data_IF_658997022775
#
_entry.id   IF_658997022775
#
_cell.length_a   1.000
_cell.length_b   1.000
_cell.length_c   1.000
_cell.angle_alpha   90.00
_cell.angle_beta   90.00
_cell.angle_gamma   90.00
#
_symmetry.space_group_name_H-M   'P 1'
#
loop_
_entity.id
_entity.type
_entity.pdbx_description
1 polymer ?
#
# COMPACT_ATOMS: atom_id res chain seq x y z
N UNK A 1 -15.90 -7.00 0.58
CA UNK A 1 -15.83 -6.13 -0.96
C UNK A 1 -17.11 -4.89 -0.43
N UNK A 2 -18.09 -4.96 0.45
CA UNK A 2 -18.76 -3.20 0.63
C UNK A 2 -18.16 -2.13 1.21
N UNK A 3 -16.72 -2.69 1.88
CA UNK A 3 -15.90 -1.92 2.32
C UNK A 3 -15.53 -0.94 1.42
N UNK A 4 -14.57 -1.89 0.75
CA UNK A 4 -13.46 -0.93 -0.11
C UNK A 4 -14.66 -0.39 -1.44
N UNK A 5 -15.82 -1.27 -1.92
CA UNK A 5 -16.85 -0.50 -3.10
C UNK A 5 -16.72 1.26 -2.33
N UNK A 6 -17.27 1.46 -0.75
CA UNK A 6 -17.29 2.14 0.19
C UNK A 6 -15.88 2.94 -0.32
N UNK A 7 -14.81 2.57 0.18
CA UNK A 7 -13.80 3.71 0.04
C UNK A 7 -13.03 4.48 -1.39
N UNK A 8 -13.63 3.38 -1.71
CA UNK A 8 -13.04 3.86 -3.34
C UNK A 8 -13.92 4.36 -4.05
N UNK A 9 -15.11 4.67 -3.76
CA UNK A 9 -16.57 5.48 -3.75
C UNK A 9 -16.26 6.79 -3.43
N UNK A 10 -15.89 6.65 -1.90
CA UNK A 10 -15.24 8.13 -0.87
C UNK A 10 -14.03 8.59 -1.55
N UNK A 11 -13.16 7.94 -1.82
CA UNK A 11 -11.71 8.14 -2.79
C UNK A 11 -11.98 9.13 -3.60
N UNK A 12 -12.78 8.46 -4.76
CA UNK A 12 -13.07 9.27 -6.23
C UNK A 12 -14.39 10.96 -6.09
N UNK A 13 -15.47 10.37 -5.23
CA UNK A 13 -16.77 11.25 -4.82
C UNK A 13 -16.02 12.26 -3.38
N UNK A 14 -15.51 11.92 -2.65
CA UNK A 14 -15.19 12.44 -1.55
C UNK A 14 -15.14 13.92 -1.40
N UNK A 15 -14.31 14.25 -1.95
CA UNK A 15 -13.90 16.16 -2.04
C UNK A 15 -15.40 16.86 -2.16
N UNK A 16 -15.81 16.10 -3.42
CA UNK A 16 -17.33 16.94 -3.51
C UNK A 16 -18.73 17.31 -2.77
N UNK A 17 -18.19 15.74 -1.46
CA UNK A 17 -19.98 15.48 -0.84
C UNK A 17 -20.12 16.61 -0.18
N UNK A 18 -18.93 17.44 0.86
CA UNK A 18 -19.36 18.12 1.40
C UNK A 18 -19.14 19.65 1.37
N UNK A 19 -18.91 19.83 0.45
CA UNK A 19 -19.18 21.24 -0.51
C UNK A 19 -18.01 22.15 0.58
N UNK A 20 -17.24 21.50 1.56
CA UNK A 20 -16.34 22.18 2.67
C UNK A 20 -15.01 21.94 1.75
N UNK A 21 -14.15 23.11 1.88
CA UNK A 21 -12.62 22.79 2.05
C UNK A 21 -12.12 22.29 3.18
N UNK A 22 -11.10 20.98 2.74
CA UNK A 22 -10.25 19.88 3.43
C UNK A 22 -9.25 21.12 4.29
N UNK A 23 -9.26 22.51 3.42
CA UNK A 23 -7.85 22.99 4.00
C UNK A 23 -8.52 24.22 4.95
N UNK A 24 -9.51 24.56 4.44
CA UNK A 24 -10.11 25.73 5.28
C UNK A 24 -10.02 26.35 6.70
N UNK A 25 -9.10 26.89 6.88
CA UNK A 25 -8.85 26.99 8.72
C UNK A 25 -9.70 28.36 9.08
N UNK A 26 -10.14 27.92 10.51
CA UNK A 26 -11.22 28.68 11.39
C UNK A 26 -11.02 28.65 12.72
N UNK A 27 -9.60 29.57 12.99
CA UNK A 27 -9.15 29.17 14.29
C UNK A 27 -10.00 29.12 16.18
N UNK A 28 -10.85 30.50 15.76
CA UNK A 28 -12.02 31.09 16.52
C UNK A 28 -12.55 29.70 17.03
N UNK A 29 -13.10 28.68 16.19
CA UNK A 29 -13.60 27.64 15.56
C UNK A 29 -12.82 26.28 16.28
N UNK A 30 -11.55 26.42 16.46
CA UNK A 30 -11.02 24.99 17.12
C UNK A 30 -11.64 24.24 17.84
N UNK A 31 -11.24 22.74 17.87
CA UNK A 31 -11.78 21.51 18.11
C UNK A 31 -13.36 21.50 18.97
N UNK A 32 -14.06 22.70 17.79
CA UNK A 32 -15.80 22.13 17.56
C UNK A 32 -16.01 21.44 17.26
N UNK A 33 -17.05 20.99 18.48
CA UNK A 33 -17.75 19.63 18.46
C UNK A 33 -18.48 19.84 17.13
N UNK A 34 -18.98 18.04 16.48
CA UNK A 34 -19.97 17.89 15.36
C UNK A 34 -21.13 18.86 15.86
N UNK A 35 -21.51 19.39 14.42
CA UNK A 35 -22.70 20.88 13.97
C UNK A 35 -23.00 19.90 13.28
N UNK A 36 -24.49 20.74 12.56
CA UNK A 36 -25.21 20.71 11.55
C UNK A 36 -24.78 20.68 10.02
N UNK A 37 -23.66 21.69 10.37
CA UNK A 37 -22.76 22.14 8.77
C UNK A 37 -21.36 21.21 8.83
N UNK A 38 -21.27 20.85 10.17
CA UNK A 38 -19.55 19.93 10.50
C UNK A 38 -19.94 18.80 10.71
N UNK A 39 -20.49 17.98 10.24
CA UNK A 39 -20.73 16.45 10.65
C UNK A 39 -19.75 15.74 11.67
N UNK A 40 -18.39 15.60 11.43
CA UNK A 40 -17.79 15.38 12.29
C UNK A 40 -17.06 16.36 12.98
N UNK A 41 -17.74 17.46 12.91
CA UNK A 41 -16.44 18.65 14.26
C UNK A 41 -15.88 19.32 13.34
N UNK A 42 -14.38 19.96 13.85
CA UNK A 42 -13.48 20.51 13.74
C UNK A 42 -12.35 20.15 14.10
N UNK A 43 -11.23 20.23 13.63
CA UNK A 43 -9.75 20.01 14.01
C UNK A 43 -9.18 21.13 15.01
N UNK A 44 -7.77 20.94 15.92
CA UNK A 44 -7.29 21.75 15.84
C UNK A 44 -6.73 23.46 15.54
N UNK A 45 -6.94 22.95 14.24
CA UNK A 45 -6.99 24.44 13.17
C UNK A 45 -8.71 24.95 13.07
N UNK A 46 -9.42 24.34 13.39
CA UNK A 46 -10.76 24.64 13.13
C UNK A 46 -10.83 24.24 11.67
N UNK A 47 -10.42 23.17 10.61
CA UNK A 47 -10.67 22.79 9.56
C UNK A 47 -11.96 21.59 9.92
N UNK A 48 -12.74 21.36 8.93
CA UNK A 48 -13.78 20.77 8.74
C UNK A 48 -13.18 19.19 8.73
N UNK A 49 -13.29 18.23 9.48
CA UNK A 49 -12.84 16.72 9.76
C UNK A 49 -13.75 15.76 9.10
N UNK A 50 -14.71 15.53 8.50
CA UNK A 50 -15.36 14.58 7.24
C UNK A 50 -14.31 15.52 5.88
N UNK A 51 -14.22 16.48 5.66
CA UNK A 51 -14.17 16.81 4.36
C UNK A 51 -12.33 16.72 4.05
N UNK A 52 -11.65 16.50 5.38
CA UNK A 52 -10.34 16.33 5.43
C UNK A 52 -9.99 14.47 5.28
N UNK A 53 -11.10 13.93 5.82
CA UNK A 53 -11.22 12.57 6.34
C UNK A 53 -11.71 11.71 4.90
N UNK A 54 -12.42 12.50 3.79
CA UNK A 54 -13.02 12.23 2.48
C UNK A 54 -11.41 12.33 1.46
N UNK A 55 -11.06 13.67 1.63
CA UNK A 55 -9.72 13.88 0.91
C UNK A 55 -9.09 12.87 1.28
N UNK A 56 -8.20 12.37 2.72
CA UNK A 56 -7.20 11.96 3.36
C UNK A 56 -7.29 10.29 2.93
N UNK A 57 -8.64 10.10 2.76
CA UNK A 57 -9.01 8.91 2.11
C UNK A 57 -7.79 8.30 0.57
N UNK A 58 -8.48 9.49 -0.45
CA UNK A 58 -8.17 9.58 -1.59
C UNK A 58 -6.06 9.31 -1.63
N UNK A 59 -5.63 10.48 -0.50
CA UNK A 59 -4.10 10.06 -0.58
C UNK A 59 -3.71 9.14 -0.06
N UNK A 60 -4.21 8.90 1.29
CA UNK A 60 -3.60 7.57 1.72
C UNK A 60 -3.50 6.31 0.91
N UNK A 61 -5.34 6.07 -0.38
CA UNK A 61 -5.52 5.19 -1.00
C UNK A 61 -3.76 5.09 -2.04
N UNK A 62 -4.03 5.92 -2.11
CA UNK A 62 -3.04 6.40 -3.86
C UNK A 62 -1.76 6.24 -3.32
N UNK A 63 -1.07 6.63 -2.14
CA UNK A 63 0.23 6.21 -1.62
C UNK A 63 0.50 4.83 -1.36
N UNK A 64 -0.45 4.39 -0.65
CA UNK A 64 -0.63 2.74 -0.41
C UNK A 64 -0.79 1.60 -2.15
N UNK A 65 -1.29 1.80 -2.65
CA UNK A 65 -1.75 1.50 -3.86
C UNK A 65 -0.16 1.83 -5.05
N UNK A 66 0.38 3.02 -5.15
CA UNK A 66 1.54 3.29 -5.45
C UNK A 66 2.58 2.62 -5.03
N UNK A 67 2.93 2.19 -3.87
CA UNK A 67 3.52 1.59 -3.07
C UNK A 67 3.66 0.43 -3.33
N UNK A 68 2.21 -0.12 -3.32
CA UNK A 68 2.26 -2.21 -3.68
C UNK A 68 2.79 -1.83 -4.82
N UNK A 69 2.29 -0.99 -6.16
CA UNK A 69 2.63 -1.43 -7.12
C UNK A 69 3.80 -1.05 -7.78
N UNK A 70 4.51 -0.24 -7.17
CA UNK A 70 6.13 -0.21 -7.18
C UNK A 70 6.89 -1.19 -6.65
N UNK A 71 6.61 -1.75 -5.66
CA UNK A 71 7.22 -2.68 -4.87
C UNK A 71 7.08 -4.24 -5.69
N UNK A 72 5.90 -4.58 -6.10
CA UNK A 72 5.59 -5.60 -7.05
C UNK A 72 6.50 -4.82 -8.55
N UNK A 73 6.30 -4.11 -9.28
CA UNK A 73 7.08 -3.75 -10.45
C UNK A 73 8.46 -4.14 -10.18
N UNK A 74 8.97 -3.58 -9.36
CA UNK A 74 10.84 -3.42 -8.48
C UNK A 74 10.97 -5.05 -8.03
N UNK A 75 10.11 -5.44 -6.86
CA UNK A 75 10.31 -6.96 -6.51
C UNK A 75 10.27 -7.85 -7.46
N UNK A 76 9.22 -8.23 -7.71
CA UNK A 76 9.03 -9.91 -8.32
C UNK A 76 9.68 -9.20 -10.41
N UNK A 77 9.66 -7.88 -10.41
CA UNK A 77 10.44 -7.80 -11.85
C UNK A 77 11.92 -7.89 -11.92
N UNK A 78 12.44 -7.76 -10.99
CA UNK A 78 14.36 -7.39 -10.96
C UNK A 78 13.95 -9.06 -10.57
N UNK A 79 13.13 -9.82 -9.38
CA UNK A 79 13.66 -10.97 -8.88
C UNK A 79 13.31 -12.41 -10.19
N UNK A 80 12.57 -11.70 -11.12
CA UNK A 80 11.98 -13.00 -12.00
C UNK A 80 13.11 -12.81 -13.19
N UNK A 81 13.21 -11.46 -13.82
CA UNK A 81 14.07 -11.10 -14.25
C UNK A 81 15.26 -11.99 -14.04
N UNK A 82 16.50 -11.55 -13.05
CA UNK A 82 17.36 -12.38 -11.94
C UNK A 82 17.45 -14.12 -12.42
N UNK A 83 16.35 -13.95 -11.86
CA UNK A 83 16.14 -15.59 -12.17
C UNK A 83 16.14 -16.35 -13.28
N UNK A 84 15.52 -15.55 -14.64
CA UNK A 84 15.91 -16.09 -16.30
C UNK A 84 17.09 -15.78 -16.57
N UNK A 85 18.07 -15.04 -16.18
CA UNK A 85 19.56 -14.92 -16.43
C UNK A 85 20.44 -15.58 -15.58
N UNK A 86 19.84 -16.07 -14.27
CA UNK A 86 20.85 -17.54 -14.23
C UNK A 86 20.98 -16.79 -13.04
N UNK A 87 22.17 -17.85 -12.30
CA UNK A 87 22.81 -18.44 -10.63
C UNK A 87 23.08 -17.16 -10.44
N UNK A 88 24.07 -16.57 -11.40
CA UNK A 88 24.55 -15.13 -10.47
C UNK A 88 23.97 -14.11 -10.30
N UNK A 89 23.39 -13.49 -11.46
CA UNK A 89 22.35 -12.68 -11.21
C UNK A 89 21.28 -12.40 -10.32
N UNK A 90 20.57 -14.07 -10.55
CA UNK A 90 19.65 -14.25 -8.91
C UNK A 90 20.78 -14.04 -7.86
N UNK A 91 21.55 -14.61 -7.53
CA UNK A 91 22.68 -14.33 -5.53
C UNK A 91 22.86 -12.79 -5.74
N UNK A 92 23.25 -11.75 -6.96
CA UNK A 92 23.25 -10.64 -6.19
C UNK A 92 21.90 -9.81 -6.17
N UNK A 93 20.83 -9.82 -6.32
CA UNK A 93 20.05 -9.57 -6.67
C UNK A 93 19.26 -9.62 -5.09
N UNK A 94 19.35 -10.91 -5.18
CA UNK A 94 18.30 -12.06 -4.22
C UNK A 94 19.41 -11.47 -2.75
N UNK A 95 20.49 -11.15 -2.75
CA UNK A 95 21.46 -10.34 -1.73
C UNK A 95 21.25 -9.46 -1.31
N UNK A 96 20.80 -8.37 -2.74
CA UNK A 96 20.89 -7.19 -2.23
C UNK A 96 19.23 -6.78 -1.65
N UNK A 97 18.15 -7.68 -2.29
CA UNK A 97 17.32 -7.76 -1.06
C UNK A 97 16.88 -7.91 0.40
N UNK A 98 18.11 -9.25 0.37
CA UNK A 98 18.52 -9.61 2.14
C UNK A 98 18.67 -8.22 2.71
N UNK A 99 19.85 -7.73 2.07
CA UNK A 99 19.87 -6.18 2.86
C UNK A 99 19.46 -5.42 3.15
N UNK A 100 18.15 -5.17 2.40
CA UNK A 100 17.00 -4.42 2.76
C UNK A 100 16.23 -4.74 3.59
N UNK A 101 15.84 -5.99 3.98
CA UNK A 101 15.38 -6.87 4.58
C UNK A 101 15.66 -7.03 6.44
N UNK A 102 17.15 -7.04 6.10
CA UNK A 102 17.43 -6.42 7.24
C UNK A 102 17.31 -5.46 7.98
N UNK A 103 16.73 -4.57 7.79
CA UNK A 103 16.03 -3.75 8.51
C UNK A 103 14.64 -3.78 8.72
N UNK A 104 13.92 -3.14 9.73
CA UNK A 104 12.64 -3.17 9.83
C UNK A 104 12.10 -2.43 8.81
N UNK A 105 11.12 -2.69 8.24
CA UNK A 105 10.39 -1.93 7.03
C UNK A 105 9.95 -0.55 7.53
N UNK A 106 9.47 -0.14 8.26
CA UNK A 106 8.98 1.08 9.01
C UNK A 106 10.21 1.96 9.09
N UNK A 107 11.25 1.32 9.29
CA UNK A 107 12.58 2.19 10.13
C UNK A 107 13.48 2.19 8.49
N UNK A 108 13.22 1.57 7.48
CA UNK A 108 13.98 2.13 6.39
C UNK A 108 13.06 2.93 5.41
N UNK A 109 11.87 2.48 5.53
CA UNK A 109 10.68 3.83 4.68
C UNK A 109 11.11 5.14 5.03
N UNK A 110 10.92 5.59 7.04
CA UNK A 110 11.63 6.50 7.45
C UNK A 110 13.06 7.15 7.24
N UNK A 111 14.18 6.46 7.12
CA UNK A 111 15.18 6.69 6.75
C UNK A 111 15.46 7.44 4.89
N UNK A 112 14.72 6.22 4.16
CA UNK A 112 14.27 6.83 3.04
C UNK A 112 13.46 8.11 2.76
N UNK A 113 12.85 8.14 3.30
CA UNK A 113 11.92 9.90 3.67
C UNK A 113 12.59 10.78 3.92
N UNK A 114 13.56 10.79 4.94
CA UNK A 114 14.56 11.35 5.48
C UNK A 114 15.47 12.49 3.75
N UNK A 115 16.14 10.98 3.17
CA UNK A 115 16.71 11.29 2.15
C UNK A 115 16.09 11.75 0.73
N UNK A 116 14.83 11.38 0.68
CA UNK A 116 13.96 11.79 -0.04
C UNK A 116 12.91 13.23 -0.30
N UNK A 117 12.69 13.40 0.94
CA UNK A 117 12.02 14.73 1.16
C UNK A 117 10.59 13.89 1.96
N UNK A 118 9.52 14.88 1.67
CA UNK A 118 8.23 14.86 2.24
C UNK A 118 7.53 14.64 0.76
N UNK A 119 6.56 13.97 0.51
CA UNK A 119 5.50 14.09 -0.46
C UNK A 119 5.04 12.69 -1.02
N UNK A 120 4.30 12.55 -2.13
CA UNK A 120 3.61 11.33 -2.07
C UNK A 120 4.42 10.55 -3.14
N UNK A 121 5.06 11.07 -3.90
CA UNK A 121 6.42 10.45 -4.99
C UNK A 121 7.29 9.57 -4.19
N UNK A 122 8.17 10.20 -3.15
CA UNK A 122 9.16 9.89 -2.33
C UNK A 122 8.17 9.13 -1.15
N UNK A 123 7.52 9.03 -0.83
CA UNK A 123 6.75 8.13 0.39
C UNK A 123 6.53 6.98 -0.79
N UNK A 124 5.74 6.64 -2.17
CA UNK A 124 5.98 5.62 -2.59
C UNK A 124 6.46 5.00 -3.18
N UNK A 125 8.22 5.42 -3.35
CA UNK A 125 9.44 4.94 -3.70
C UNK A 125 10.19 4.19 -2.31
N UNK A 126 9.85 5.50 -1.38
CA UNK A 126 10.21 4.69 0.23
C UNK A 126 9.72 3.58 0.21
N UNK A 127 8.18 3.05 0.77
CA UNK A 127 7.35 2.06 0.90
C UNK A 127 7.48 1.56 -0.13
N UNK A 128 8.08 1.12 -1.60
CA UNK A 128 7.72 0.53 -2.58
C UNK A 128 8.99 -0.27 -2.28
N UNK A 129 10.84 0.57 -2.21
CA UNK A 129 11.61 0.22 -1.96
C UNK A 129 11.41 -1.08 -0.33
N UNK A 130 11.00 -0.63 0.37
CA UNK A 130 10.75 -1.49 1.76
C UNK A 130 10.16 -2.61 1.31
N UNK A 131 8.80 -2.94 0.32
CA UNK A 131 8.12 -3.80 0.14
C UNK A 131 8.72 -4.74 -0.68
N UNK A 132 9.71 -4.57 -1.55
CA UNK A 132 10.21 -5.35 -2.57
C UNK A 132 10.43 -6.52 -2.28
N UNK A 133 11.37 -6.60 -1.33
CA UNK A 133 11.93 -7.96 -1.16
C UNK A 133 10.95 -8.92 -0.90
N UNK A 134 9.34 -8.37 -0.29
CA UNK A 134 8.59 -9.34 -0.02
C UNK A 134 8.21 -9.92 -1.59
N UNK A 135 7.95 -8.83 -1.80
CA UNK A 135 7.57 -9.45 -3.62
C UNK A 135 8.44 -10.42 -4.27
N UNK A 136 9.80 -10.13 -4.48
CA UNK A 136 10.69 -10.80 -4.71
C UNK A 136 10.81 -12.06 -4.38
N UNK A 137 10.37 -12.46 -2.52
CA UNK A 137 10.74 -13.95 -2.26
C UNK A 137 9.22 -14.71 -2.82
N UNK A 138 8.18 -14.04 -2.84
CA UNK A 138 7.18 -14.56 -3.50
C UNK A 138 7.34 -14.89 -4.80
N UNK A 139 8.12 -14.22 -6.04
CA UNK A 139 8.15 -14.48 -7.13
C UNK A 139 8.97 -15.25 -7.57
N UNK A 140 10.45 -15.76 -6.66
CA UNK A 140 11.40 -16.56 -6.45
C UNK A 140 10.69 -17.92 -6.30
N UNK A 141 10.11 -18.05 -5.21
CA UNK A 141 8.99 -19.14 -4.75
C UNK A 141 8.31 -19.63 -6.04
N UNK A 142 7.23 -18.83 -6.44
CA UNK A 142 6.96 -19.10 -7.36
C UNK A 142 7.23 -19.51 -9.19
N UNK A 143 8.41 -18.72 -9.13
CA UNK A 143 9.45 -19.13 -10.58
C UNK A 143 10.14 -20.49 -9.90
N UNK A 144 10.64 -20.78 -8.97
CA UNK A 144 11.21 -22.52 -8.62
C UNK A 144 10.28 -23.38 -8.96
N UNK A 145 9.11 -23.19 -8.88
CA UNK A 145 7.85 -24.27 -8.71
C UNK A 145 6.97 -24.03 -10.06
N UNK A 146 7.43 -22.85 -10.86
CA UNK A 146 6.84 -23.16 -11.83
C UNK A 146 7.67 -23.64 -13.32
N UNK A 147 8.96 -23.37 -12.96
CA UNK A 147 10.31 -23.66 -13.87
C UNK A 147 10.65 -25.28 -13.84
N UNK A 148 9.95 -25.94 -12.95
CA UNK A 148 10.10 -27.31 -12.46
C UNK A 148 9.30 -27.94 -13.49
N UNK A 149 8.32 -27.74 -13.83
CA UNK A 149 7.28 -28.32 -14.89
C UNK A 149 8.15 -28.46 -15.75
N UNK A 150 6.84 -29.95 -16.87
CA UNK A 150 7.72 -30.23 -17.98
C UNK A 150 7.47 -29.65 -19.40
N UNK A 151 6.34 -28.67 -19.40
CA UNK A 151 6.14 -27.43 -20.44
C UNK A 151 6.82 -26.74 -20.37
N UNK A 152 7.74 -26.14 -19.32
CA UNK A 152 8.84 -25.35 -19.37
C UNK A 152 10.10 -25.96 -19.99
N UNK A 153 10.31 -26.99 -19.38
CA UNK A 153 11.29 -27.74 -19.78
C UNK A 153 11.45 -28.03 -21.59
N UNK A 154 10.24 -28.49 -21.84
CA UNK A 154 9.83 -28.85 -23.42
C UNK A 154 10.20 -27.34 -24.20
N UNK A 155 10.19 -26.31 -23.68
CA UNK A 155 10.23 -24.85 -24.46
C UNK A 155 11.91 -24.61 -23.99
N UNK A 156 12.64 -25.14 -22.90
CA UNK A 156 14.13 -24.57 -23.00
C UNK A 156 14.71 -25.56 -24.09
N UNK A 157 14.18 -27.38 -24.56
CA UNK A 157 14.93 -28.07 -24.77
C UNK A 157 14.44 -27.50 -26.39
N UNK A 158 13.42 -26.98 -26.83
CA UNK A 158 13.00 -26.50 -28.21
C UNK A 158 13.87 -24.86 -28.42
N UNK A 159 15.15 -24.63 -27.77
CA UNK A 159 15.44 -23.34 -27.38
C UNK A 159 15.34 -22.12 -27.07
N UNK A 160 14.04 -21.89 -26.47
CA UNK A 160 13.42 -21.18 -26.00
C UNK A 160 14.23 -20.13 -25.48
N UNK A 161 14.52 -18.63 -25.48
CA UNK A 161 15.73 -17.94 -24.76
C UNK A 161 14.86 -18.02 -23.24
N UNK A 162 15.72 -16.91 -22.52
CA UNK A 162 14.80 -17.72 -20.61
C UNK A 162 13.94 -16.19 -20.73
N UNK A 163 14.32 -15.44 -21.27
CA UNK A 163 13.03 -14.26 -20.92
C UNK A 163 11.83 -14.49 -21.79
N UNK A 164 11.86 -15.22 -22.80
CA UNK A 164 10.85 -15.43 -23.65
C UNK A 164 10.21 -16.56 -23.05
N UNK A 165 10.63 -17.40 -22.26
CA UNK A 165 10.03 -18.47 -21.44
C UNK A 165 9.67 -18.27 -20.26
N UNK A 166 9.89 -16.79 -19.56
CA UNK A 166 9.62 -16.14 -18.37
C UNK A 166 8.31 -15.39 -19.07
N UNK A 167 8.07 -14.74 -19.97
CA UNK A 167 6.87 -14.26 -20.19
C UNK A 167 6.00 -14.69 -20.36
N UNK A 168 6.10 -15.64 -21.79
CA UNK A 168 5.11 -16.46 -22.34
C UNK A 168 4.45 -17.70 -21.46
N UNK A 169 5.36 -18.32 -20.91
CA UNK A 169 5.23 -19.57 -20.32
C UNK A 169 4.86 -19.68 -18.26
N UNK A 170 6.09 -18.95 -18.15
CA UNK A 170 5.83 -18.52 -16.26
C UNK A 170 4.94 -17.29 -15.51
N UNK A 171 5.43 -16.39 -16.26
CA UNK A 171 4.23 -14.97 -15.62
C UNK A 171 3.20 -14.92 -15.77
N UNK A 172 2.40 -15.72 -17.00
CA UNK A 172 1.05 -15.76 -16.54
C UNK A 172 0.27 -16.73 -15.95
N UNK A 173 0.97 -17.75 -15.42
CA UNK A 173 0.87 -19.34 -14.34
C UNK A 173 1.02 -18.51 -13.18
N UNK A 174 2.21 -17.49 -12.92
CA UNK A 174 2.21 -16.98 -11.45
C UNK A 174 2.01 -15.82 -11.24
N UNK A 175 1.09 -15.03 -11.92
CA UNK A 175 0.10 -13.82 -11.96
C UNK A 175 -0.99 -13.96 -10.42
N UNK A 176 -1.13 -14.94 -10.55
CA UNK A 176 -2.29 -14.95 -9.27
C UNK A 176 -1.67 -15.08 -8.08
N UNK A 177 0.04 -15.93 -8.15
CA UNK A 177 0.51 -15.69 -6.80
C UNK A 177 0.89 -14.19 -6.20
N UNK A 178 1.50 -13.31 -7.36
CA UNK A 178 2.16 -12.23 -7.42
C UNK A 178 0.68 -11.13 -7.11
N UNK A 179 -0.79 -11.20 -7.54
CA UNK A 179 -1.54 -10.62 -7.13
C UNK A 179 -1.84 -10.79 -5.83
N UNK A 180 -2.05 -12.03 -5.39
CA UNK A 180 -2.48 -12.70 -4.08
C UNK A 180 -1.18 -11.89 -2.97
N UNK A 181 -0.14 -11.74 -3.12
CA UNK A 181 0.89 -11.61 -2.79
C UNK A 181 0.72 -9.76 -2.30
N UNK A 182 0.16 -8.69 -3.03
CA UNK A 182 -0.23 -7.76 -3.51
C UNK A 182 -1.18 -6.91 -2.63
N UNK A 183 -2.26 -7.84 -2.61
CA UNK A 183 -3.62 -7.76 -1.72
C UNK A 183 -2.95 -8.09 0.05
N UNK A 184 -2.03 -8.52 0.17
CA UNK A 184 -1.35 -9.31 1.57
C UNK A 184 -0.58 -7.79 2.02
N UNK A 185 0.33 -7.19 0.91
CA UNK A 185 0.89 -6.03 1.19
C UNK A 185 0.14 -4.92 1.77
N UNK A 186 -0.87 -4.33 0.78
CA UNK A 186 -1.73 -3.02 0.63
C UNK A 186 -2.10 -2.75 2.25
N UNK A 187 -2.64 -3.25 2.74
CA UNK A 187 -2.83 -2.88 3.86
C UNK A 187 -1.87 -2.87 5.12
N UNK A 188 -0.45 -3.34 5.15
CA UNK A 188 0.64 -2.88 5.52
C UNK A 188 1.08 -1.96 5.25
N UNK A 189 0.87 -1.51 4.06
CA UNK A 189 1.55 -0.33 3.42
C UNK A 189 0.64 1.14 3.85
N UNK A 190 -0.70 0.55 3.83
CA UNK A 190 -1.59 1.80 4.16
C UNK A 190 -1.54 1.94 5.90
N UNK A 191 -0.96 1.24 6.40
CA UNK A 191 -0.33 1.50 8.08
C UNK A 191 0.64 1.63 8.16
N UNK A 192 1.92 1.73 7.50
CA UNK A 192 2.95 2.05 7.50
C UNK A 192 3.02 3.84 6.59
N UNK A 193 2.28 3.66 5.76
CA UNK A 193 1.87 5.60 5.18
C UNK A 193 1.48 6.24 6.07
N UNK A 194 0.32 5.52 6.87
CA UNK A 194 -0.19 6.57 8.27
C UNK A 194 0.90 6.75 9.60
N UNK A 195 1.81 5.73 9.70
CA UNK A 195 2.89 5.95 10.76
C UNK A 195 3.63 7.10 10.22
N UNK A 196 4.23 6.92 9.04
CA UNK A 196 5.36 7.77 8.38
C UNK A 196 4.60 9.43 8.39
N UNK A 197 3.46 9.22 7.66
CA UNK A 197 2.27 10.64 8.08
C UNK A 197 2.35 11.18 9.39
N UNK A 198 2.36 10.47 10.64
CA UNK A 198 2.23 10.68 11.63
C UNK A 198 3.60 11.45 12.13
N UNK A 199 4.58 11.16 12.22
CA UNK A 199 5.88 11.25 12.40
C UNK A 199 6.21 12.69 11.34
N UNK A 200 4.99 12.83 10.60
CA UNK A 200 5.53 14.11 9.59
C UNK A 200 6.33 14.28 8.59
N UNK A 201 6.81 12.59 8.16
CA UNK A 201 8.05 12.67 7.19
C UNK A 201 7.10 11.69 6.15
N UNK A 202 5.51 11.81 6.09
CA UNK A 202 5.23 11.08 5.00
C UNK A 202 4.85 12.06 3.84
N UNK A 203 3.68 12.97 3.88
CA UNK A 203 3.00 13.28 2.21
C UNK A 203 3.34 14.76 3.40
N UNK A 204 3.08 16.01 2.37
CA UNK A 204 3.32 17.16 2.51
C UNK A 204 2.15 17.93 4.10
N UNK A 205 3.15 18.80 4.59
CA UNK A 205 2.22 19.37 5.69
C UNK A 205 1.36 19.59 5.24
N UNK A 206 0.67 20.29 4.32
CA UNK A 206 -1.06 21.02 4.02
C UNK A 206 -2.10 19.53 3.72
N UNK A 207 -1.73 18.36 3.48
CA UNK A 207 -2.22 17.62 2.48
C UNK A 207 -2.93 16.56 3.51
N UNK A 208 -3.81 16.71 2.80
CA UNK A 208 -4.75 15.40 4.34
C UNK A 208 -4.31 14.13 3.96
N UNK A 209 -3.78 13.36 5.01
CA UNK A 209 -3.71 11.95 5.13
C UNK A 209 -4.18 11.71 6.43
N UNK A 210 -4.79 10.26 6.68
CA UNK A 210 -5.34 9.96 8.01
C UNK A 210 -3.86 9.57 9.03
N UNK A 211 -2.91 9.56 8.66
CA UNK A 211 -1.45 9.69 9.76
C UNK A 211 -1.57 11.21 9.80
N UNK A 212 -1.23 12.14 8.92
CA UNK A 212 -1.62 13.76 9.22
C UNK A 212 -2.52 13.78 10.61
N UNK A 213 -4.04 14.02 10.09
CA UNK A 213 -4.92 13.64 10.82
C UNK A 213 -5.27 13.10 12.17
N UNK A 214 -4.22 12.10 12.31
CA UNK A 214 -4.08 11.36 13.92
C UNK A 214 -2.99 12.11 14.61
N UNK A 215 -1.96 13.04 14.09
CA UNK A 215 -0.83 13.29 14.71
C UNK A 215 -1.21 14.87 14.98
N UNK A 216 -1.88 15.40 14.27
CA UNK A 216 -2.37 16.65 14.39
C UNK A 216 -3.39 17.22 15.94
N UNK A 217 -4.15 15.55 15.79
CA UNK A 217 -5.32 15.30 16.89
C UNK A 217 -5.28 15.21 17.98
N UNK A 218 -3.90 14.31 17.92
CA UNK A 218 -3.43 13.17 19.74
C UNK A 218 -3.46 14.35 20.70
N UNK A 219 -2.64 15.46 20.63
CA UNK A 219 -2.70 16.45 21.42
C UNK A 219 -3.44 17.32 22.07
N UNK A 220 -4.78 17.05 21.37
CA UNK A 220 -6.18 17.64 21.90
C UNK A 220 -7.40 17.10 21.97
N UNK A 221 -6.76 15.57 22.35
CA UNK A 221 -7.48 13.80 22.42
C UNK A 221 -8.73 14.00 23.38
N UNK A 222 -7.87 14.94 24.34
CA UNK A 222 -9.23 15.01 25.46
C UNK A 222 -9.71 16.28 25.61
N UNK A 223 -9.69 17.24 24.75
CA UNK A 223 -10.89 18.25 24.19
C UNK A 223 -11.44 17.76 23.27
N UNK A 224 -11.24 17.23 21.99
CA UNK A 224 -11.59 16.90 20.55
C UNK A 224 -11.52 15.84 20.43
N UNK A 225 -11.99 14.27 21.18
CA UNK A 225 -11.82 13.18 21.12
C UNK A 225 -12.49 12.57 19.45
N UNK A 226 -13.16 13.13 18.92
CA UNK A 226 -13.63 13.04 17.36
C UNK A 226 -12.47 13.19 16.78
N UNK A 227 -11.94 14.04 16.69
CA UNK A 227 -10.89 14.77 15.53
C UNK A 227 -9.98 13.27 15.86
N UNK A 228 -9.67 12.77 16.73
CA UNK A 228 -8.75 11.38 16.60
C UNK A 228 -9.54 10.14 16.43
N UNK A 229 -10.63 10.07 16.49
CA UNK A 229 -11.23 8.83 16.71
C UNK A 229 -11.99 8.76 14.69
N UNK A 230 -12.59 9.57 14.35
CA UNK A 230 -12.71 9.48 13.37
C UNK A 230 -11.39 9.04 11.98
N UNK A 231 -10.46 9.63 12.26
CA UNK A 231 -8.96 9.22 11.02
C UNK A 231 -8.68 7.92 11.43
N UNK A 232 -8.65 7.41 12.96
CA UNK A 232 -8.15 6.01 13.23
C UNK A 232 -9.42 4.87 12.99
N UNK A 233 -10.90 5.65 13.10
CA UNK A 233 -11.59 4.27 12.49
C UNK A 233 -11.88 4.40 10.80
N UNK A 234 -11.57 5.61 10.51
CA UNK A 234 -10.87 4.72 9.09
C UNK A 234 -9.89 4.00 8.56
N UNK A 235 -8.89 4.48 9.02
CA UNK A 235 -7.27 3.90 8.91
C UNK A 235 -7.83 2.38 9.38
N UNK A 236 -8.68 1.77 10.37
CA UNK A 236 -8.79 0.57 11.30
C UNK A 236 -9.79 0.00 10.12
N UNK A 237 -11.18 0.85 9.38
CA UNK A 237 -11.96 -0.13 8.41
C UNK A 237 -11.47 -0.06 7.18
N UNK A 238 -10.43 0.25 6.67
CA UNK A 238 -9.43 0.45 5.31
C UNK A 238 -8.78 -0.78 5.54
N UNK A 239 -7.93 -1.07 6.68
CA UNK A 239 -7.01 -2.07 6.92
C UNK A 239 -7.95 -3.48 6.88
N UNK A 240 -8.53 -3.62 7.59
CA UNK A 240 -9.74 -4.33 7.73
C UNK A 240 -10.30 -4.70 6.09
N UNK A 241 -10.87 -3.85 4.99
CA UNK A 241 -11.31 -3.84 4.15
C UNK A 241 -10.50 -4.65 3.13
N UNK A 242 -9.12 -4.06 3.01
CA UNK A 242 -8.18 -4.65 2.40
C UNK A 242 -7.44 -6.08 2.61
N UNK A 243 -7.68 -6.39 3.99
CA UNK A 243 -7.07 -7.10 4.29
C UNK A 243 -8.20 -8.75 3.79
N UNK A 244 -9.75 -8.45 4.27
CA UNK A 244 -10.23 -9.35 4.41
C UNK A 244 -10.34 -9.30 2.57
N UNK A 245 -10.27 -8.47 1.41
CA UNK A 245 -10.46 -8.36 0.22
C UNK A 245 -9.19 -9.10 -0.19
N UNK A 246 -8.10 -9.18 0.34
CA UNK A 246 -7.01 -10.23 0.04
C UNK A 246 -7.42 -11.55 0.12
N UNK A 247 -7.97 -12.16 1.06
CA UNK A 247 -8.10 -13.38 1.78
C UNK A 247 -8.93 -13.55 0.56
N UNK A 248 -9.88 -13.19 0.56
CA UNK A 248 -11.28 -13.81 -0.56
C UNK A 248 -10.38 -13.83 -2.11
N UNK A 249 -9.64 -13.27 -2.35
CA UNK A 249 -8.34 -13.33 -3.47
C UNK A 249 -7.59 -14.34 -3.53
N UNK A 250 -7.08 -14.57 -2.40
CA UNK A 250 -6.43 -15.68 -2.09
C UNK A 250 -7.44 -16.88 -2.28
N UNK A 251 -8.19 -16.86 -1.91
CA UNK A 251 -9.21 -18.28 -1.69
C UNK A 251 -9.75 -18.63 -3.57
N UNK A 252 -9.99 -17.55 -3.78
CA UNK A 252 -10.41 -17.45 -5.06
C UNK A 252 -9.26 -17.67 -6.49
N UNK A 253 -8.18 -17.87 -6.13
CA UNK A 253 -6.78 -17.69 -6.98
C UNK A 253 -6.04 -19.24 -6.61
N UNK A 254 -6.37 -19.91 -5.22
CA UNK A 254 -6.18 -21.33 -5.42
C UNK A 254 -6.34 -22.40 -6.32
N UNK A 255 -5.09 -22.60 -6.64
CA UNK A 255 -5.65 -24.09 -8.03
C UNK A 255 -5.96 -25.25 -6.97
N UNK A 256 -5.72 -25.47 -5.85
CA UNK A 256 -6.07 -26.73 -4.74
C UNK A 256 -7.61 -26.34 -4.61
N UNK A 257 -8.44 -25.75 -4.81
CA UNK A 257 -10.15 -25.74 -4.65
C UNK A 257 -10.52 -26.08 -6.20
N UNK A 258 -10.20 -25.73 -6.97
CA UNK A 258 -10.38 -26.35 -8.06
C UNK A 258 -10.49 -27.48 -8.56
N UNK A 259 -9.85 -28.16 -8.14
CA UNK A 259 -9.94 -29.62 -8.20
C UNK A 259 -10.48 -30.78 -7.12
N UNK A 260 -11.29 -30.08 -6.13
CA UNK A 260 -11.87 -30.41 -5.29
C UNK A 260 -13.81 -30.08 -5.54
N UNK A 261 -14.06 -29.56 -6.35
CA UNK A 261 -15.26 -29.66 -7.23
C UNK A 261 -15.56 -30.28 -8.58
#
# INVERSE_FOLDING_TARGET
>A
MLILALLLGVAVAGPGITGQDPLAQNIALRNAPPDAVHWLGRDHLGRDILARLLAGTRISLLAATGATAFALVLGAGLGLAAEALGRWPAAFVFGAFDLVRAMPAVLLALTLMVAFGSGIAPLVLALGIAYAPHMAQVARAAWQRESATGYVAAARVMGAAPLATLVRHILPNIAGSLVTQAAIIMPRAITTESVLSFFGLGVAPDTPSWGRMISGATRFAEAAPHAVLAPVLALSLATLGFALAGDRLRLALDPLRAQRR
#
